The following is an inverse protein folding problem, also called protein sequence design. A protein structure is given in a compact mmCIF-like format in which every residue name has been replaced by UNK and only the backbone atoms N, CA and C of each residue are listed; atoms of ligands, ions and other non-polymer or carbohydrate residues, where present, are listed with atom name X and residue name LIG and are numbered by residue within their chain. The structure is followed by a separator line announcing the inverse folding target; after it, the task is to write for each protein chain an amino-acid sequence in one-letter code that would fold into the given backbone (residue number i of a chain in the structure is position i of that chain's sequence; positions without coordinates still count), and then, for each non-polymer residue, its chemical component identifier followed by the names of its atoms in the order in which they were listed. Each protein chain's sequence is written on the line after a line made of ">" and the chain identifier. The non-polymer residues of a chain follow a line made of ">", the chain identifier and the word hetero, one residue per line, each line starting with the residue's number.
data_IF_695575931476
#
_entry.id   IF_695575931476
#
_cell.length_a   1.000
_cell.length_b   1.000
_cell.length_c   1.000
_cell.angle_alpha   90.00
_cell.angle_beta   90.00
_cell.angle_gamma   90.00
#
_symmetry.space_group_name_H-M   'P 1'
#
loop_
_entity.id
_entity.type
_entity.pdbx_description
1 polymer ?
#
# COMPACT_ATOMS: atom_id res chain seq x y z
N UNK A 1 16.32 -5.61 2.51
CA UNK A 1 15.38 -4.35 1.49
C UNK A 1 14.23 -5.60 1.63
N UNK A 2 13.30 -4.24 2.16
CA UNK A 2 11.70 -4.79 2.30
C UNK A 2 10.94 -4.25 1.37
N UNK A 3 10.11 -4.47 0.66
CA UNK A 3 9.41 -4.11 -0.69
C UNK A 3 7.82 -4.40 0.18
N UNK A 4 6.98 -3.80 -0.01
CA UNK A 4 5.71 -3.74 -0.05
C UNK A 4 4.64 -4.00 -1.48
N UNK A 5 3.71 -5.07 -1.53
CA UNK A 5 2.54 -5.25 -1.98
C UNK A 5 1.47 -5.18 -2.02
N UNK A 6 0.85 -3.85 -2.57
CA UNK A 6 -0.53 -3.60 -2.52
C UNK A 6 -1.04 -3.78 -3.87
N UNK A 7 -2.77 -4.04 -3.42
CA UNK A 7 -3.93 -4.38 -5.05
C UNK A 7 -4.95 -3.75 -4.17
N UNK A 8 -5.34 -2.93 -5.81
CA UNK A 8 -7.04 -3.16 -5.68
C UNK A 8 -7.93 -2.11 -4.54
N UNK A 9 -7.08 -0.23 -4.17
CA UNK A 9 -7.47 0.38 -3.48
C UNK A 9 -8.67 1.08 -3.50
N UNK A 10 -9.26 1.15 -5.13
CA UNK A 10 -10.60 1.87 -5.26
C UNK A 10 -11.34 3.05 -4.65
N UNK A 11 -10.21 3.85 -4.27
CA UNK A 11 -10.40 4.89 -4.03
C UNK A 11 -10.41 5.17 -2.45
N UNK A 12 -10.24 3.82 -1.83
CA UNK A 12 -10.30 3.87 -0.44
C UNK A 12 -8.81 4.11 0.35
N UNK A 13 -9.16 5.55 0.85
CA UNK A 13 -8.33 6.16 1.30
C UNK A 13 -8.09 6.03 2.63
N UNK A 14 -8.58 5.52 3.66
CA UNK A 14 -8.62 5.14 4.98
C UNK A 14 -7.56 3.90 4.64
N UNK A 15 -8.27 2.77 3.90
CA UNK A 15 -7.38 1.27 3.53
C UNK A 15 -5.67 1.58 3.24
N UNK A 16 -5.85 2.62 2.38
CA UNK A 16 -4.65 2.75 1.65
C UNK A 16 -3.50 3.26 2.84
N UNK A 17 -4.41 4.51 3.42
CA UNK A 17 -3.51 4.90 4.71
C UNK A 17 -3.13 3.95 5.85
N UNK A 18 -3.86 3.18 5.89
CA UNK A 18 -3.27 1.86 7.14
C UNK A 18 -2.65 0.89 6.55
N UNK A 19 -2.52 0.83 5.23
CA UNK A 19 -1.65 -0.63 4.25
C UNK A 19 0.16 0.23 4.47
N UNK A 20 -0.48 1.47 4.03
CA UNK A 20 1.27 2.03 4.17
C UNK A 20 1.99 2.32 5.70
N UNK A 21 1.11 2.64 6.40
CA UNK A 21 1.42 2.87 7.77
C UNK A 21 2.09 1.66 8.59
N UNK A 22 1.08 0.36 8.41
CA UNK A 22 1.81 -1.40 8.75
C UNK A 22 2.80 -1.38 7.75
N UNK A 23 3.20 -1.10 6.20
CA UNK A 23 4.40 -1.17 5.52
C UNK A 23 5.75 -0.79 5.90
N UNK A 24 5.09 0.46 6.45
CA UNK A 24 6.70 1.86 7.10
C UNK A 24 6.77 0.93 7.93
N UNK A 25 6.05 0.78 9.03
CA UNK A 25 6.36 0.50 10.51
C UNK A 25 6.86 -1.06 10.51
N UNK A 26 6.71 -1.84 9.76
CA UNK A 26 7.61 -2.85 8.97
C UNK A 26 9.16 -2.81 8.54
N UNK A 27 8.97 -1.70 8.01
CA UNK A 27 10.39 -1.23 7.44
C UNK A 27 11.07 -0.96 5.63
N UNK A 28 9.85 -1.26 5.74
CA UNK A 28 9.27 -1.32 4.23
C UNK A 28 10.14 -0.28 2.80
N UNK A 29 11.64 -0.35 2.26
CA UNK A 29 11.91 1.09 1.77
C UNK A 29 10.52 1.42 0.33
N UNK A 30 10.36 0.33 -0.26
CA UNK A 30 9.10 0.26 -1.05
C UNK A 30 8.07 -0.06 -0.84
N UNK A 31 6.82 0.44 -2.39
CA UNK A 31 5.70 0.30 -2.00
C UNK A 31 5.44 0.00 -3.43
N UNK A 32 4.69 -0.93 -3.73
CA UNK A 32 3.80 -1.48 -5.14
C UNK A 32 2.69 -1.37 -5.51
N UNK A 33 1.62 -0.64 -5.98
CA UNK A 33 0.64 -1.05 -6.31
C UNK A 33 0.17 -1.94 -7.64
N UNK A 34 -0.03 -3.37 -7.42
CA UNK A 34 -0.36 -3.90 -8.33
C UNK A 34 -1.37 -3.84 -9.11
N UNK A 35 -2.79 -3.39 -8.54
CA UNK A 35 -3.96 -3.22 -9.22
C UNK A 35 -4.43 -1.84 -9.12
N UNK A 36 -5.78 -1.61 -8.98
CA UNK A 36 -6.38 -0.32 -9.27
C UNK A 36 -6.17 0.30 -7.89
N UNK A 37 -5.97 1.73 -8.50
CA UNK A 37 -5.96 2.60 -7.13
C UNK A 37 -7.09 3.55 -7.47
N UNK A 38 -7.72 3.41 -8.37
CA UNK A 38 -9.08 4.42 -8.49
C UNK A 38 -9.76 3.70 -9.72
N UNK A 39 -10.78 3.53 -9.75
CA UNK A 39 -11.85 2.71 -10.67
C UNK A 39 -13.54 2.72 -10.33
#
# INVERSE_FOLDING_TARGET
>A
MLIAFISDIHGNLPALKAAVADAKGRGAGRIVCCGDMTG
#
